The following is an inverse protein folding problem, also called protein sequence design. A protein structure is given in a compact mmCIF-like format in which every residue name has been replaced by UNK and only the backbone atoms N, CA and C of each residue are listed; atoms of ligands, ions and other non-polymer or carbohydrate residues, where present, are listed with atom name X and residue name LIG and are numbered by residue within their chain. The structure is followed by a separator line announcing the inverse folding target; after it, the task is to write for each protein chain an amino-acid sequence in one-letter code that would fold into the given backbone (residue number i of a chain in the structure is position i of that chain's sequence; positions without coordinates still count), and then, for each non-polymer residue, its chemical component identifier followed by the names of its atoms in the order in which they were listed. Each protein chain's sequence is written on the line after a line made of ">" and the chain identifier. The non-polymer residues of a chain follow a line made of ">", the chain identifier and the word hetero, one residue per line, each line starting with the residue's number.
data_IF_005413408432
#
_entry.id   IF_005413408432
#
_cell.length_a   1.000
_cell.length_b   1.000
_cell.length_c   1.000
_cell.angle_alpha   90.00
_cell.angle_beta   90.00
_cell.angle_gamma   90.00
#
_symmetry.space_group_name_H-M   'P 1'
#
loop_
_entity.id
_entity.type
_entity.pdbx_description
1 polymer ?
#
# COMPACT_ATOMS: atom_id res chain seq x y z
N UNK A 1 -32.15 -21.23 18.41
CA UNK A 1 -30.99 -20.69 19.53
C UNK A 1 -31.10 -19.67 18.68
N UNK A 2 -31.52 -18.41 19.42
CA UNK A 2 -31.61 -17.07 19.06
C UNK A 2 -30.04 -17.05 19.40
N UNK A 3 -29.40 -16.67 18.82
CA UNK A 3 -28.28 -15.82 18.45
C UNK A 3 -28.26 -14.09 17.75
N UNK A 4 -29.13 -13.81 19.19
CA UNK A 4 -29.35 -12.05 19.05
C UNK A 4 -28.11 -11.53 19.01
N UNK A 5 -27.84 -10.88 17.83
CA UNK A 5 -27.54 -9.84 17.14
C UNK A 5 -25.75 -9.87 18.05
N UNK A 6 -24.77 -10.64 17.61
CA UNK A 6 -23.40 -10.18 17.75
C UNK A 6 -23.40 -9.06 16.73
N UNK A 7 -23.70 -7.70 17.09
CA UNK A 7 -23.66 -6.50 16.68
C UNK A 7 -21.86 -6.34 16.28
N UNK A 8 -21.33 -7.50 15.93
CA UNK A 8 -19.74 -7.29 15.56
C UNK A 8 -19.59 -6.94 14.69
N UNK A 9 -20.62 -6.44 13.71
CA UNK A 9 -20.64 -6.56 12.50
C UNK A 9 -19.38 -4.94 11.69
N UNK A 10 -19.41 -4.38 12.52
CA UNK A 10 -18.37 -2.92 12.42
C UNK A 10 -17.15 -3.39 13.12
N UNK A 11 -16.87 -4.41 13.77
CA UNK A 11 -15.36 -4.64 14.39
C UNK A 11 -14.39 -5.01 13.56
N UNK A 12 -14.73 -5.88 12.20
CA UNK A 12 -13.74 -6.47 11.55
C UNK A 12 -12.71 -6.14 10.76
N UNK A 13 -12.67 -5.00 11.13
CA UNK A 13 -11.66 -4.34 10.29
C UNK A 13 -10.36 -3.19 10.55
N UNK A 14 -10.26 -3.71 11.98
CA UNK A 14 -8.62 -2.79 12.62
C UNK A 14 -7.95 -3.07 12.26
N UNK A 15 -7.50 -4.24 11.52
CA UNK A 15 -5.86 -3.93 10.73
C UNK A 15 -6.38 -3.53 9.08
N UNK A 16 -7.62 -4.24 8.82
CA UNK A 16 -7.79 -4.87 7.64
C UNK A 16 -7.79 -3.32 6.58
N UNK A 17 -8.14 -2.19 6.53
CA UNK A 17 -7.28 -0.87 5.85
C UNK A 17 -6.17 -0.73 5.65
N UNK A 18 -5.16 -1.24 6.65
CA UNK A 18 -4.01 -1.09 5.90
C UNK A 18 -2.61 -2.41 5.81
N UNK A 19 -3.13 -2.08 4.04
CA UNK A 19 -2.19 -2.92 3.52
C UNK A 19 -0.82 -2.45 3.38
N UNK A 20 0.47 -3.03 4.21
CA UNK A 20 1.99 -2.21 3.66
C UNK A 20 1.95 -3.51 2.77
N UNK A 21 1.95 -3.18 1.34
CA UNK A 21 2.52 -4.15 0.77
C UNK A 21 3.57 -3.98 0.02
N UNK A 22 4.75 -4.97 -0.24
CA UNK A 22 5.96 -4.37 -1.02
C UNK A 22 5.71 -3.82 -2.34
N UNK A 23 4.68 -3.55 -2.83
CA UNK A 23 4.12 -2.22 -3.62
C UNK A 23 3.60 -1.20 -3.06
N UNK A 24 3.52 0.09 -3.72
CA UNK A 24 3.24 0.93 -3.02
C UNK A 24 2.01 1.00 -2.41
N UNK A 25 1.18 -0.03 -1.86
CA UNK A 25 -0.09 -0.10 -1.49
C UNK A 25 0.23 0.71 -0.16
N UNK A 26 -1.22 1.19 0.25
CA UNK A 26 -1.36 1.81 2.05
C UNK A 26 -2.81 0.99 2.22
N UNK A 27 -3.66 0.77 1.57
CA UNK A 27 -4.89 0.49 1.77
C UNK A 27 -5.61 -0.65 1.07
N UNK A 28 -6.21 -1.67 1.41
CA UNK A 28 -6.71 -3.24 1.03
C UNK A 28 -7.88 -2.19 0.25
N UNK A 29 -8.63 -1.08 0.41
CA UNK A 29 -9.71 -0.66 -0.34
C UNK A 29 -10.94 -1.71 -0.17
N UNK A 30 -10.72 -1.67 1.08
CA UNK A 30 -12.37 -2.88 1.85
C UNK A 30 -13.58 -2.05 1.31
N UNK A 31 -14.05 -3.20 0.85
CA UNK A 31 -16.10 -2.69 1.01
C UNK A 31 -16.74 -2.80 2.47
N UNK A 32 -16.33 -3.70 2.87
CA UNK A 32 -16.46 -3.71 4.15
C UNK A 32 -17.60 -2.80 4.79
N UNK A 33 -17.19 -1.75 5.45
CA UNK A 33 -18.24 -0.53 5.84
C UNK A 33 -19.47 -0.17 5.33
N UNK A 34 -19.60 -0.17 3.90
CA UNK A 34 -21.00 -0.63 2.70
C UNK A 34 -21.39 -1.71 2.74
N UNK A 35 -21.19 -2.44 3.76
CA UNK A 35 -21.58 -3.84 3.91
C UNK A 35 -22.83 -4.11 5.22
N UNK A 36 -22.03 -3.06 6.15
CA UNK A 36 -22.88 -2.39 7.49
C UNK A 36 -24.54 -2.46 7.26
N UNK A 37 -24.99 -2.97 8.37
CA UNK A 37 -26.83 -2.96 8.61
C UNK A 37 -27.47 -1.73 8.72
N UNK A 38 -28.36 -1.49 7.72
CA UNK A 38 -28.97 0.04 8.17
C UNK A 38 -27.72 1.08 8.34
N UNK A 39 -28.08 2.40 8.18
CA UNK A 39 -27.17 3.50 8.21
C UNK A 39 -25.93 3.95 9.07
N UNK A 40 -24.47 3.62 8.94
CA UNK A 40 -23.07 3.13 9.18
C UNK A 40 -22.81 4.53 8.97
N UNK A 41 -21.40 4.76 10.05
CA UNK A 41 -20.53 5.53 9.87
C UNK A 41 -19.22 4.74 10.11
N UNK A 42 -17.96 5.36 9.91
CA UNK A 42 -16.85 4.93 10.50
C UNK A 42 -15.76 5.95 10.20
N UNK A 43 -15.06 6.43 11.43
CA UNK A 43 -13.51 7.04 10.99
C UNK A 43 -12.36 6.07 11.55
N UNK A 44 -11.02 5.86 10.68
CA UNK A 44 -10.37 4.77 11.33
C UNK A 44 -8.77 6.07 10.99
N UNK A 45 -8.01 6.20 11.83
CA UNK A 45 -6.68 6.58 12.15
C UNK A 45 -5.65 6.08 12.17
N UNK A 46 -4.80 5.50 11.77
CA UNK A 46 -3.24 4.33 11.95
C UNK A 46 -2.18 5.20 11.54
N UNK A 47 -0.92 4.74 12.51
CA UNK A 47 0.32 5.15 11.76
C UNK A 47 1.11 4.02 12.07
N UNK A 48 1.87 3.45 10.66
CA UNK A 48 3.21 2.80 10.41
C UNK A 48 4.29 3.19 10.49
N UNK A 49 5.20 2.63 11.48
CA UNK A 49 6.73 2.79 11.96
C UNK A 49 7.12 1.80 11.18
N UNK A 50 8.02 1.91 10.12
CA UNK A 50 9.21 0.77 9.31
C UNK A 50 10.48 1.00 9.76
N UNK A 51 11.38 -0.27 10.06
CA UNK A 51 12.23 -0.32 9.84
C UNK A 51 13.38 -0.97 8.33
N UNK A 52 13.46 -0.68 7.63
CA UNK A 52 14.01 -1.13 6.09
C UNK A 52 15.18 -0.74 5.68
N UNK A 53 15.78 -1.72 6.36
CA UNK A 53 17.37 -1.27 5.97
C UNK A 53 17.95 -2.51 4.80
N UNK A 54 19.26 -2.06 4.29
CA UNK A 54 20.12 -2.99 3.37
C UNK A 54 21.49 -3.25 4.06
N UNK A 55 22.18 -4.06 3.04
CA UNK A 55 23.32 -3.63 2.85
C UNK A 55 23.94 -3.93 1.24
N UNK A 56 25.24 -3.01 1.04
CA UNK A 56 25.71 -3.28 -0.32
C UNK A 56 25.92 -4.01 -0.89
N UNK A 57 25.63 -4.17 -1.93
CA UNK A 57 27.28 -5.21 -2.48
C UNK A 57 28.78 -5.04 -2.55
N UNK A 58 29.22 -5.93 -3.20
CA UNK A 58 30.76 -5.00 -3.58
C UNK A 58 31.42 -4.34 -2.17
N UNK A 59 31.18 -5.26 -1.29
CA UNK A 59 31.68 -4.64 -0.37
C UNK A 59 33.32 -5.21 -0.11
N UNK A 60 34.05 -5.77 -1.09
CA UNK A 60 35.64 -6.23 -1.01
C UNK A 60 35.79 -5.18 -1.90
N UNK A 61 35.35 -4.51 -2.95
CA UNK A 61 35.94 -3.17 -3.75
C UNK A 61 35.68 -1.64 -2.75
N UNK A 62 34.40 -1.83 -2.06
CA UNK A 62 34.35 -1.06 -1.68
C UNK A 62 35.76 -0.63 -0.58
N UNK A 63 35.50 -1.85 0.42
CA UNK A 63 36.88 -1.68 1.05
C UNK A 63 37.98 -1.59 0.66
N UNK A 64 38.64 -2.01 -0.67
CA UNK A 64 39.77 -1.37 -1.58
C UNK A 64 39.93 0.02 -1.72
N UNK A 65 38.83 0.70 -1.45
CA UNK A 65 38.81 2.31 -1.04
C UNK A 65 38.44 2.48 0.25
N UNK A 66 38.64 2.05 1.37
CA UNK A 66 38.60 2.57 2.35
C UNK A 66 37.36 2.37 2.94
N UNK A 67 36.19 2.14 2.94
CA UNK A 67 34.83 2.15 2.65
C UNK A 67 34.86 0.57 3.86
N UNK A 68 34.15 0.78 5.01
CA UNK A 68 33.91 0.13 5.81
C UNK A 68 32.54 0.19 6.08
N UNK A 69 31.90 0.89 6.42
CA UNK A 69 30.28 1.02 6.35
C UNK A 69 29.79 0.82 5.04
N UNK A 70 29.10 -0.63 5.21
CA UNK A 70 28.27 -1.32 3.99
C UNK A 70 26.69 -1.22 4.44
N UNK A 71 26.10 -0.38 5.47
CA UNK A 71 24.71 -0.31 6.20
C UNK A 71 24.41 0.74 5.27
N UNK A 72 22.98 0.94 4.49
CA UNK A 72 22.35 1.66 3.73
C UNK A 72 21.46 2.44 4.64
N UNK A 73 21.65 2.12 6.13
CA UNK A 73 20.55 3.17 7.05
C UNK A 73 18.70 2.83 6.45
N UNK A 74 18.42 3.49 7.41
CA UNK A 74 16.98 3.01 7.02
C UNK A 74 16.78 3.60 5.32
N UNK A 75 15.69 2.79 4.39
CA UNK A 75 15.92 3.00 3.37
C UNK A 75 13.97 3.86 3.10
N UNK A 76 13.09 4.15 4.69
CA UNK A 76 11.40 4.77 4.07
C UNK A 76 11.65 5.56 4.98
N UNK A 77 11.00 6.90 5.20
CA UNK A 77 10.26 7.49 5.93
C UNK A 77 10.03 6.83 7.23
N UNK A 78 10.19 7.13 8.58
CA UNK A 78 9.37 6.18 9.82
C UNK A 78 8.32 6.51 10.21
N UNK A 79 7.29 7.42 9.89
CA UNK A 79 6.33 7.48 9.93
C UNK A 79 5.07 7.68 8.84
N UNK A 80 4.34 6.69 8.22
CA UNK A 80 3.44 6.75 7.50
C UNK A 80 2.36 7.27 8.10
N UNK A 81 1.13 8.00 8.34
CA UNK A 81 -0.04 8.31 8.62
C UNK A 81 -1.71 8.04 8.01
N UNK A 82 -2.16 7.35 7.91
CA UNK A 82 -3.41 6.64 6.79
C UNK A 82 -4.64 7.06 8.07
N UNK A 83 -5.24 7.85 6.78
CA UNK A 83 -6.94 8.17 7.43
C UNK A 83 -7.65 7.33 6.42
N UNK A 84 -9.04 6.45 7.42
CA UNK A 84 -9.66 6.12 6.23
C UNK A 84 -10.88 6.51 7.41
N UNK A 85 -12.12 6.52 5.96
CA UNK A 85 -13.93 6.74 6.68
C UNK A 85 -14.34 6.34 5.62
N UNK A 86 -15.45 5.92 6.16
CA UNK A 86 -16.94 5.80 5.88
C UNK A 86 -18.80 6.37 6.10
N UNK A 87 -19.16 6.35 5.15
CA UNK A 87 -20.79 6.52 5.58
C UNK A 87 -21.41 5.94 4.62
N UNK A 88 -22.30 5.09 5.03
CA UNK A 88 -23.30 4.49 4.25
C UNK A 88 -24.89 4.76 4.98
N UNK A 89 -25.66 4.99 3.73
CA UNK A 89 -26.99 5.41 3.84
C UNK A 89 -27.78 4.03 3.36
N UNK A 90 -28.87 3.41 4.12
CA UNK A 90 -29.61 2.76 3.82
C UNK A 90 -31.16 3.85 3.42
N UNK A 91 -31.41 3.53 1.97
CA UNK A 91 -32.25 5.08 1.41
C UNK A 91 -33.67 4.18 1.17
N UNK A 92 -33.86 2.78 1.35
CA UNK A 92 -34.76 1.99 0.96
C UNK A 92 -34.27 1.00 1.77
N UNK A 93 -35.40 -0.08 1.75
CA UNK A 93 -34.66 -2.04 2.30
C UNK A 93 -34.16 -2.32 1.97
N UNK A 94 -34.11 -1.44 -0.02
CA UNK A 94 -33.88 -2.73 -0.90
C UNK A 94 -32.65 -2.04 -1.43
N UNK A 95 -32.66 -0.47 -1.34
CA UNK A 95 -31.64 0.47 -1.41
C UNK A 95 -30.36 1.42 -0.70
N UNK A 96 -29.13 1.12 -1.03
CA UNK A 96 -28.39 2.01 -0.09
C UNK A 96 -27.25 2.98 -1.41
N UNK A 97 -26.11 3.74 -0.60
CA UNK A 97 -25.40 4.31 -1.38
C UNK A 97 -24.50 4.70 -0.28
N UNK A 98 -22.93 4.45 -0.61
CA UNK A 98 -21.88 4.32 0.50
C UNK A 98 -21.10 5.81 -0.04
N UNK A 99 -20.23 5.87 0.80
CA UNK A 99 -18.83 7.10 0.72
C UNK A 99 -17.97 6.80 1.01
N UNK A 100 -17.34 6.04 0.84
CA UNK A 100 -15.66 5.54 1.44
C UNK A 100 -14.45 5.95 0.74
N UNK A 101 -13.79 6.67 1.40
CA UNK A 101 -12.55 7.04 1.92
C UNK A 101 -11.36 6.54 2.19
N UNK A 102 -10.54 6.57 1.55
CA UNK A 102 -9.15 5.91 1.70
C UNK A 102 -7.70 6.67 0.57
N UNK A 103 -6.73 6.13 1.37
CA UNK A 103 -5.19 6.24 0.39
C UNK A 103 -4.44 5.17 0.14
N UNK A 104 -5.23 4.64 -1.41
CA UNK A 104 -4.85 3.21 -1.68
C UNK A 104 -3.28 3.26 -2.07
N UNK A 105 -2.37 4.01 -2.61
CA UNK A 105 -1.35 3.85 -2.97
C UNK A 105 -0.58 5.10 -2.33
N UNK A 106 0.85 4.70 -2.59
CA UNK A 106 1.71 5.89 -2.48
C UNK A 106 3.18 5.29 -1.41
N UNK A 107 4.03 6.01 -1.47
CA UNK A 107 5.58 5.96 -1.04
C UNK A 107 6.25 6.87 -0.33
N UNK A 108 7.03 6.66 0.74
CA UNK A 108 7.70 8.38 0.98
C UNK A 108 8.90 7.38 1.57
N UNK A 109 9.72 7.61 0.01
CA UNK A 109 11.40 6.82 0.72
C UNK A 109 12.36 7.89 0.59
N UNK A 110 13.03 8.01 1.57
CA UNK A 110 14.19 9.27 1.70
C UNK A 110 15.36 8.06 2.22
N UNK A 111 16.15 8.34 1.60
CA UNK A 111 17.32 7.44 2.08
C UNK A 111 18.68 8.16 1.05
N UNK A 112 19.81 8.05 2.34
CA UNK A 112 20.70 8.29 1.40
C UNK A 112 22.35 7.47 1.87
N UNK A 113 23.02 6.74 0.89
CA UNK A 113 24.34 6.06 1.42
C UNK A 113 25.32 6.99 0.61
N UNK A 114 25.78 7.85 1.88
CA UNK A 114 27.22 8.39 1.85
C UNK A 114 28.27 7.53 3.13
N UNK A 115 28.93 7.36 2.49
CA UNK A 115 30.40 6.51 3.55
C UNK A 115 31.18 7.57 3.73
N UNK A 116 32.10 7.51 4.45
CA UNK A 116 33.62 8.14 4.87
C UNK A 116 34.20 7.56 4.18
N UNK A 117 35.38 8.30 3.25
CA UNK A 117 36.34 7.44 3.02
C UNK A 117 37.69 8.10 3.81
N UNK A 118 38.87 7.74 2.90
CA UNK A 118 39.91 8.20 3.45
C UNK A 118 39.97 10.01 2.94
N UNK A 119 39.25 10.58 2.07
CA UNK A 119 39.64 11.30 1.69
C UNK A 119 37.93 12.53 2.01
N UNK A 120 37.42 11.78 2.57
CA UNK A 120 36.12 12.03 3.24
C UNK A 120 34.68 11.33 2.31
N UNK A 121 33.55 11.71 2.85
CA UNK A 121 32.65 11.34 2.62
C UNK A 121 32.31 11.64 0.94
N UNK A 122 31.94 10.06 0.81
CA UNK A 122 31.25 9.78 -0.88
C UNK A 122 30.39 9.69 -1.40
N UNK A 123 29.25 10.59 -1.74
CA UNK A 123 27.93 10.93 -2.10
C UNK A 123 27.85 9.32 -3.37
N UNK A 124 27.70 8.19 -2.87
CA UNK A 124 27.51 6.91 -4.25
C UNK A 124 25.77 6.89 -4.30
N UNK A 125 24.67 7.11 -3.74
CA UNK A 125 23.37 6.69 -3.76
C UNK A 125 22.73 7.45 -2.79
N UNK A 126 21.92 8.28 -3.32
CA UNK A 126 20.37 8.87 -2.56
C UNK A 126 19.25 9.36 -3.28
N UNK A 127 18.30 8.96 -2.84
CA UNK A 127 17.02 8.49 -3.76
C UNK A 127 16.01 8.92 -2.35
N UNK A 128 15.05 10.21 -3.07
CA UNK A 128 13.94 10.37 -2.58
C UNK A 128 12.56 9.93 -3.97
N UNK A 129 11.82 9.30 -3.01
CA UNK A 129 10.63 8.91 -3.57
C UNK A 129 9.44 9.40 -2.84
N UNK A 130 8.52 10.12 -3.66
CA UNK A 130 7.13 10.53 -3.11
C UNK A 130 5.99 10.41 -3.75
N UNK A 131 5.03 9.17 -3.42
CA UNK A 131 3.77 9.03 -4.45
C UNK A 131 2.49 9.46 -3.51
N UNK A 132 1.47 10.07 -3.67
CA UNK A 132 0.09 10.14 -2.51
C UNK A 132 -1.13 10.06 -3.48
N UNK A 133 -1.45 9.55 -3.23
CA UNK A 133 -3.23 8.91 -3.35
C UNK A 133 -4.34 9.13 -2.26
N UNK A 134 -4.95 9.89 -3.35
CA UNK A 134 -6.55 10.09 -2.13
C UNK A 134 -7.80 9.45 -3.45
N UNK A 135 -8.70 8.22 -2.38
CA UNK A 135 -9.98 7.65 -3.03
C UNK A 135 -11.05 8.31 -2.60
N UNK A 136 -12.16 8.88 -3.46
CA UNK A 136 -13.68 8.07 -3.08
C UNK A 136 -13.99 7.33 -3.67
N UNK A 137 -14.76 6.47 -2.96
CA UNK A 137 -15.63 5.94 -3.87
C UNK A 137 -17.14 5.48 -3.84
N UNK A 138 -17.74 5.64 -4.54
CA UNK A 138 -19.61 5.65 -4.09
C UNK A 138 -20.18 4.80 -4.33
N UNK A 139 -20.49 3.44 -4.05
CA UNK A 139 -20.72 2.35 -4.28
C UNK A 139 -22.48 2.70 -4.34
N UNK A 140 -23.12 2.38 -5.17
CA UNK A 140 -25.23 1.92 -4.91
C UNK A 140 -25.15 0.49 -4.83
N UNK A 141 -25.76 -0.21 -3.79
CA UNK A 141 -26.09 -1.11 -3.47
C UNK A 141 -27.62 -1.68 -3.49
N UNK A 142 -28.00 -2.60 -4.30
CA UNK A 142 -28.92 -3.13 -4.37
C UNK A 142 -29.09 -4.61 -3.90
N UNK A 143 -30.19 -4.22 -2.92
CA UNK A 143 -30.73 -5.66 -2.29
C UNK A 143 -31.93 -5.99 -2.42
N UNK A 144 -32.18 -6.98 -3.28
CA UNK A 144 -33.12 -7.64 -3.52
C UNK A 144 -34.05 -8.44 -2.50
N UNK A 145 -33.64 -9.26 -1.18
CA UNK A 145 -33.99 -9.95 -0.27
C UNK A 145 -32.84 -9.78 1.13
N UNK A 146 -32.67 -10.74 1.81
CA UNK A 146 -32.38 -10.37 3.22
C UNK A 146 -30.75 -10.61 3.18
N UNK A 147 -30.55 -11.39 1.87
CA UNK A 147 -29.40 -12.44 1.65
C UNK A 147 -28.49 -11.82 0.94
N UNK A 148 -28.88 -11.23 -0.25
CA UNK A 148 -28.15 -10.29 -1.47
C UNK A 148 -27.83 -9.04 -1.36
N UNK A 149 -26.84 -8.59 -1.78
CA UNK A 149 -26.53 -7.48 -2.36
C UNK A 149 -25.24 -7.23 -3.29
N UNK A 150 -26.19 -6.57 -4.32
CA UNK A 150 -25.27 -6.43 -5.90
C UNK A 150 -24.83 -4.58 -5.83
N UNK A 151 -23.77 -4.63 -5.88
CA UNK A 151 -23.06 -3.09 -5.55
C UNK A 151 -22.49 -2.29 -6.81
N UNK A 152 -22.21 -1.57 -7.12
CA UNK A 152 -21.61 -0.90 -8.40
C UNK A 152 -21.30 0.75 -7.97
N UNK A 153 -20.35 1.21 -8.32
CA UNK A 153 -20.32 2.83 -8.28
C UNK A 153 -18.69 3.37 -8.93
N UNK A 154 -18.62 4.76 -8.70
CA UNK A 154 -17.53 5.45 -9.51
C UNK A 154 -17.20 5.28 -8.12
N UNK A 155 -15.28 5.93 -9.02
CA UNK A 155 -14.20 5.65 -7.68
C UNK A 155 -13.34 6.81 -8.44
N UNK A 156 -13.65 7.73 -7.67
CA UNK A 156 -12.83 9.52 -7.95
C UNK A 156 -11.32 9.12 -7.32
N UNK A 157 -10.25 9.49 -7.94
CA UNK A 157 -8.41 8.77 -7.42
C UNK A 157 -8.06 9.89 -8.14
N UNK A 158 -7.11 10.97 -6.58
CA UNK A 158 -6.16 12.16 -6.93
C UNK A 158 -4.95 11.33 -7.05
N UNK A 159 -4.03 11.42 -7.55
CA UNK A 159 -2.24 10.90 -7.08
C UNK A 159 -1.72 12.12 -7.60
N UNK A 160 -0.60 12.36 -7.62
CA UNK A 160 0.56 13.02 -7.31
C UNK A 160 2.14 12.05 -6.58
N UNK A 161 3.14 12.44 -7.68
CA UNK A 161 4.73 12.35 -7.23
C UNK A 161 5.32 13.10 -7.59
N UNK A 162 6.66 12.92 -6.52
CA UNK A 162 8.20 13.41 -6.16
C UNK A 162 9.31 12.34 -6.61
N UNK A 163 10.10 12.50 -7.22
CA UNK A 163 11.20 11.93 -7.62
C UNK A 163 12.53 12.60 -7.51
N UNK A 164 13.61 12.24 -7.04
CA UNK A 164 14.84 12.99 -6.96
C UNK A 164 16.11 11.94 -6.54
N UNK A 165 16.83 11.91 -7.49
CA UNK A 165 17.71 10.56 -7.53
C UNK A 165 19.44 11.41 -7.42
N UNK A 166 20.10 10.78 -6.85
CA UNK A 166 21.09 11.68 -6.53
C UNK A 166 22.45 10.67 -6.31
N UNK A 167 23.45 11.09 -6.53
CA UNK A 167 24.55 10.03 -6.33
C UNK A 167 25.35 9.38 -7.54
N UNK A 168 26.46 8.85 -7.11
CA UNK A 168 27.53 8.54 -8.39
C UNK A 168 26.97 7.08 -8.66
N UNK A 169 25.99 6.72 -8.22
CA UNK A 169 25.51 5.66 -9.34
C UNK A 169 24.22 6.35 -10.20
N UNK A 170 23.86 6.87 -9.92
CA UNK A 170 22.92 7.63 -11.39
C UNK A 170 23.93 8.54 -12.50
N UNK A 171 24.80 8.25 -12.34
CA UNK A 171 25.65 9.03 -13.27
C UNK A 171 25.28 10.58 -13.98
N UNK A 172 24.73 10.34 -15.33
CA UNK A 172 24.22 11.30 -15.65
C UNK A 172 22.64 11.74 -15.06
N UNK A 173 22.16 11.21 -14.33
CA UNK A 173 20.84 11.44 -13.60
C UNK A 173 21.45 12.21 -12.31
N UNK A 174 22.84 12.31 -12.14
CA UNK A 174 23.20 12.37 -10.80
C UNK A 174 22.26 13.59 -10.16
N UNK A 175 21.37 13.74 -9.53
CA UNK A 175 20.71 15.40 -9.08
C UNK A 175 19.67 15.62 -10.04
N UNK A 176 18.76 14.70 -10.70
CA UNK A 176 17.53 14.51 -11.73
C UNK A 176 16.67 14.57 -10.87
N UNK A 177 15.75 15.57 -11.19
CA UNK A 177 14.62 15.66 -10.62
C UNK A 177 13.09 15.62 -11.36
N UNK A 178 11.95 14.75 -10.94
CA UNK A 178 10.73 14.50 -11.39
C UNK A 178 9.57 14.82 -10.31
N UNK A 179 8.94 15.88 -10.78
CA UNK A 179 7.51 16.75 -10.36
C UNK A 179 6.09 16.27 -11.14
N UNK A 180 5.53 14.96 -10.81
CA UNK A 180 4.47 14.98 -11.38
C UNK A 180 2.96 15.58 -10.73
N UNK A 181 2.50 16.65 -11.42
CA UNK A 181 1.97 17.20 -10.89
C UNK A 181 0.27 16.13 -10.15
N UNK A 182 -0.49 16.89 -9.42
CA UNK A 182 -1.41 16.38 -8.93
C UNK A 182 -2.88 15.89 -10.35
N UNK A 183 -2.69 14.82 -10.40
CA UNK A 183 -4.14 14.35 -11.50
C UNK A 183 -4.68 13.63 -10.72
N UNK A 184 -6.22 13.78 -11.48
CA UNK A 184 -7.50 13.70 -11.08
C UNK A 184 -8.25 12.81 -12.13
N UNK A 185 -8.52 11.56 -11.71
CA UNK A 185 -9.18 10.94 -12.50
C UNK A 185 -10.05 9.88 -12.16
N UNK A 186 -11.36 9.09 -12.92
CA UNK A 186 -11.87 8.27 -12.46
C UNK A 186 -11.69 6.86 -12.72
N UNK A 187 -11.99 5.78 -11.51
CA UNK A 187 -12.39 4.41 -12.39
C UNK A 187 -13.78 3.83 -11.34
N UNK A 188 -14.08 2.56 -11.64
CA UNK A 188 -15.34 1.95 -10.85
C UNK A 188 -14.99 1.07 -10.49
N UNK A 189 -16.12 0.60 -9.65
CA UNK A 189 -15.61 -0.74 -8.53
C UNK A 189 -17.22 -1.54 -8.80
N UNK A 190 -17.19 -2.80 -9.11
CA UNK A 190 -18.67 -3.29 -9.13
C UNK A 190 -18.26 -4.69 -7.73
N UNK A 191 -19.28 -5.29 -7.39
CA UNK A 191 -19.05 -6.40 -6.72
C UNK A 191 -20.57 -6.82 -6.19
N UNK A 192 -20.56 -7.88 -5.29
CA UNK A 192 -21.71 -8.87 -4.64
C UNK A 192 -21.42 -9.19 -3.34
N UNK A 193 -22.29 -9.30 -2.27
CA UNK A 193 -22.37 -10.13 -1.36
C UNK A 193 -23.33 -10.69 -0.84
N UNK A 194 -23.53 -12.48 -0.23
CA UNK A 194 -24.13 -12.67 0.65
C UNK A 194 -24.08 -13.25 1.80
N UNK A 195 -24.60 -12.82 2.67
CA UNK A 195 -25.17 -12.83 4.33
C UNK A 195 -26.24 -13.69 4.57
N UNK A 196 -26.05 -14.30 5.94
CA UNK A 196 -26.85 -14.83 6.52
C UNK A 196 -26.69 -15.01 7.98
N UNK A 197 -27.86 -13.72 8.61
CA UNK A 197 -27.48 -13.01 9.28
C UNK A 197 -27.61 -14.16 10.89
N UNK A 198 -28.16 -14.84 10.62
CA UNK A 198 -28.69 -15.57 11.80
C UNK A 198 -27.44 -16.36 12.68
N UNK A 199 -26.46 -16.52 11.66
CA UNK A 199 -24.93 -17.16 11.76
C UNK A 199 -24.04 -16.00 11.99
N UNK A 200 -24.09 -14.61 11.58
CA UNK A 200 -23.33 -13.62 10.87
C UNK A 200 -22.38 -14.09 9.98
N UNK A 201 -22.92 -14.77 9.17
CA UNK A 201 -21.86 -15.40 7.95
C UNK A 201 -21.98 -14.58 6.89
N UNK A 202 -21.01 -13.83 6.19
CA UNK A 202 -20.83 -12.57 4.95
C UNK A 202 -20.05 -13.32 4.27
N UNK A 203 -20.36 -13.33 2.89
CA UNK A 203 -19.08 -13.17 1.99
C UNK A 203 -19.19 -12.04 1.18
N UNK A 204 -18.13 -11.41 0.28
CA UNK A 204 -18.11 -10.58 -0.55
C UNK A 204 -16.83 -10.88 -1.53
N UNK A 205 -17.10 -10.39 -2.84
CA UNK A 205 -16.47 -10.20 -3.85
C UNK A 205 -16.47 -9.02 -4.72
N UNK A 206 -15.40 -8.39 -4.28
CA UNK A 206 -15.33 -6.67 -5.15
C UNK A 206 -14.45 -6.91 -6.06
N UNK A 207 -14.08 -5.95 -6.99
CA UNK A 207 -13.49 -5.59 -8.30
C UNK A 207 -13.28 -4.05 -8.08
N UNK A 208 -12.22 -3.83 -8.21
CA UNK A 208 -12.23 -2.33 -8.79
C UNK A 208 -11.11 -2.26 -9.91
N UNK A 209 -11.63 -1.22 -11.33
CA UNK A 209 -11.07 -1.00 -12.25
C UNK A 209 -9.59 -0.56 -11.77
N UNK A 210 -9.20 -0.29 -12.60
CA UNK A 210 -7.74 0.64 -13.00
C UNK A 210 -7.97 1.88 -13.33
N UNK A 211 -7.32 3.17 -13.00
CA UNK A 211 -7.24 4.10 -12.90
C UNK A 211 -6.09 4.90 -13.87
N UNK A 212 -6.57 5.05 -14.47
CA UNK A 212 -4.92 6.27 -15.14
C UNK A 212 -5.13 7.60 -14.92
N UNK A 213 -4.32 7.78 -15.05
CA UNK A 213 -3.28 9.06 -15.01
C UNK A 213 -2.63 9.75 -16.08
N UNK A 214 -2.81 11.43 -16.15
CA UNK A 214 -1.73 11.84 -17.32
C UNK A 214 -1.51 12.78 -16.30
N UNK A 215 -0.47 12.82 -16.20
CA UNK A 215 0.43 14.02 -15.67
C UNK A 215 0.65 14.84 -16.41
N UNK A 216 0.64 16.15 -16.32
CA UNK A 216 2.14 17.10 -16.88
C UNK A 216 3.15 17.13 -15.93
N UNK A 217 4.17 17.18 -16.35
CA UNK A 217 5.61 16.43 -15.52
C UNK A 217 6.38 18.01 -15.65
N UNK A 218 7.21 18.03 -14.54
CA UNK A 218 8.12 19.03 -14.51
C UNK A 218 9.63 18.39 -14.83
N UNK A 219 10.71 18.13 -15.39
CA UNK A 219 12.11 17.47 -15.00
C UNK A 219 12.98 18.25 -15.05
N UNK A 220 13.76 18.24 -14.01
CA UNK A 220 14.99 18.70 -13.96
C UNK A 220 16.42 17.98 -14.46
N UNK A 221 17.01 18.30 -15.16
CA UNK A 221 18.59 17.59 -15.86
C UNK A 221 19.58 18.31 -15.07
N UNK A 222 20.43 17.44 -14.50
CA UNK A 222 21.59 18.22 -13.76
C UNK A 222 22.91 18.09 -14.66
N UNK A 223 22.85 19.63 -15.27
CA UNK A 223 23.21 20.23 -16.20
C UNK A 223 24.31 21.34 -15.67
N UNK A 224 25.08 21.70 -16.10
CA UNK A 224 25.56 22.87 -15.32
C UNK A 224 24.67 24.32 -15.10
N UNK A 225 23.88 24.63 -16.05
CA UNK A 225 23.07 25.18 -16.15
C UNK A 225 21.42 24.54 -15.81
N UNK A 226 20.71 24.49 -14.54
CA UNK A 226 19.76 23.89 -14.65
C UNK A 226 18.51 23.84 -15.69
N UNK A 227 18.00 23.41 -16.49
CA UNK A 227 16.57 23.12 -17.11
C UNK A 227 15.71 22.81 -17.39
N UNK A 228 15.02 23.41 -16.90
CA UNK A 228 13.46 22.72 -16.24
C UNK A 228 12.80 22.06 -17.95
N UNK A 229 12.60 21.20 -18.14
CA UNK A 229 11.27 20.50 -18.94
C UNK A 229 10.01 20.21 -18.89
N UNK A 230 9.00 20.44 -20.17
CA UNK A 230 8.00 20.11 -19.45
C UNK A 230 7.03 18.43 -20.29
N UNK A 231 6.58 17.99 -19.85
CA UNK A 231 6.08 16.64 -20.51
C UNK A 231 4.87 16.03 -19.86
N UNK A 232 4.61 15.21 -20.41
CA UNK A 232 3.27 14.69 -20.15
C UNK A 232 3.88 13.22 -20.05
N UNK A 233 3.55 12.80 -18.90
CA UNK A 233 3.30 10.89 -18.34
C UNK A 233 1.98 10.44 -18.34
N UNK A 234 1.86 9.02 -18.54
CA UNK A 234 0.71 8.07 -18.09
C UNK A 234 1.38 7.77 -17.32
N UNK A 235 0.43 7.71 -16.18
CA UNK A 235 0.27 6.30 -15.22
C UNK A 235 -1.14 5.60 -14.59
N UNK A 236 -0.93 4.40 -14.90
CA UNK A 236 -2.45 3.07 -14.74
C UNK A 236 -2.14 3.01 -13.15
N UNK A 237 -2.72 2.99 -12.06
CA UNK A 237 -3.13 2.37 -11.09
C UNK A 237 -3.48 0.95 -11.23
N UNK A 238 -3.28 0.26 -10.18
CA UNK A 238 -3.58 -1.35 -10.28
C UNK A 238 -5.12 -1.38 -10.18
N UNK A 239 -5.48 -2.59 -11.04
CA UNK A 239 -6.51 -2.98 -10.74
C UNK A 239 -6.73 -3.82 -9.78
N UNK A 240 -7.46 -4.28 -8.85
CA UNK A 240 -7.70 -5.12 -7.95
C UNK A 240 -8.96 -5.80 -8.14
N UNK A 241 -9.19 -7.13 -7.03
CA UNK A 241 -9.88 -8.35 -6.41
C UNK A 241 -10.03 -8.24 -5.33
N UNK A 242 -10.98 -8.27 -4.41
CA UNK A 242 -11.02 -8.65 -2.88
C UNK A 242 -11.84 -9.73 -2.71
N UNK A 243 -11.65 -10.95 -2.37
CA UNK A 243 -12.81 -11.88 -1.41
C UNK A 243 -12.59 -11.98 0.04
N UNK A 244 -13.63 -11.30 0.67
CA UNK A 244 -13.83 -11.38 2.08
C UNK A 244 -14.89 -12.74 2.32
N UNK A 245 -14.77 -12.95 3.82
CA UNK A 245 -15.71 -14.05 4.28
C UNK A 245 -15.81 -14.25 5.70
N UNK A 246 -16.52 -13.92 6.20
CA UNK A 246 -16.64 -13.93 7.72
C UNK A 246 -17.76 -14.79 8.19
N UNK A 247 -17.89 -15.78 9.69
CA UNK A 247 -18.79 -16.33 9.93
C UNK A 247 -18.70 -16.56 11.42
N UNK A 248 -19.67 -16.15 12.67
CA UNK A 248 -19.81 -16.39 13.98
C UNK A 248 -19.88 -18.45 14.10
N UNK A 249 -18.10 -18.99 14.73
CA UNK A 249 -18.25 -20.25 15.08
C UNK A 249 -18.97 -20.36 16.75
N UNK A 250 -19.05 -19.30 17.47
CA UNK A 250 -19.69 -19.75 18.41
C UNK A 250 -20.50 -18.17 19.12
N UNK A 251 -21.02 -18.22 20.52
CA UNK A 251 -21.92 -16.79 20.89
C UNK A 251 -20.96 -15.97 21.18
N UNK A 252 -19.72 -16.07 21.02
CA UNK A 252 -18.56 -15.18 21.35
C UNK A 252 -17.51 -15.19 20.54
N UNK A 253 -17.62 -16.15 19.62
CA UNK A 253 -16.39 -16.23 18.57
C UNK A 253 -16.63 -15.76 16.92
N UNK A 254 -15.92 -14.78 16.70
CA UNK A 254 -15.88 -14.75 14.82
C UNK A 254 -14.66 -15.12 14.45
N UNK A 255 -14.99 -16.08 13.04
CA UNK A 255 -13.57 -15.98 12.51
C UNK A 255 -13.99 -15.15 11.18
N UNK A 256 -12.97 -14.68 10.37
CA UNK A 256 -12.76 -14.14 9.16
C UNK A 256 -11.28 -14.52 8.43
N UNK A 257 -11.48 -14.34 7.13
CA UNK A 257 -10.43 -14.20 6.38
C UNK A 257 -11.04 -13.47 4.83
N UNK A 258 -9.72 -13.01 4.54
CA UNK A 258 -9.59 -11.79 3.10
C UNK A 258 -8.83 -12.32 2.31
N UNK A 259 -8.56 -11.89 1.37
CA UNK A 259 -7.58 -12.62 -0.06
C UNK A 259 -7.71 -11.43 -0.96
N UNK A 260 -6.64 -10.71 -1.67
CA UNK A 260 -6.78 -9.55 -2.30
C UNK A 260 -5.34 -10.09 -3.23
N UNK A 261 -6.16 -9.82 -4.35
CA UNK A 261 -5.35 -9.93 -5.56
C UNK A 261 -4.80 -8.33 -6.36
N UNK A 262 -3.63 -7.76 -6.92
CA UNK A 262 -3.74 -6.86 -6.92
C UNK A 262 -2.54 -6.67 -8.28
N UNK A 263 -3.27 -6.33 -9.56
CA UNK A 263 -1.98 -5.99 -11.03
C UNK A 263 -1.08 -4.97 -10.93
N UNK A 264 0.11 -5.56 -10.49
CA UNK A 264 1.39 -4.59 -9.84
C UNK A 264 1.44 -4.60 -11.70
N UNK A 265 1.91 -5.68 -12.36
CA UNK A 265 3.02 -6.21 -13.32
C UNK A 265 2.57 -5.01 -14.30
N UNK A 266 1.56 -4.26 -14.34
CA UNK A 266 1.45 -3.45 -15.90
C UNK A 266 1.51 -1.99 -14.81
N UNK A 267 1.95 -1.97 -13.84
CA UNK A 267 2.26 -0.65 -13.04
C UNK A 267 3.83 0.07 -13.55
N UNK A 268 3.94 1.10 -14.20
CA UNK A 268 5.26 1.78 -14.36
C UNK A 268 5.11 3.08 -14.62
N UNK A 269 5.93 4.14 -13.88
CA UNK A 269 6.29 5.35 -13.77
C UNK A 269 7.39 5.84 -14.88
N UNK A 270 7.56 6.49 -16.08
CA UNK A 270 8.15 6.87 -17.16
C UNK A 270 8.18 8.19 -17.77
N UNK A 271 9.00 9.16 -16.92
CA UNK A 271 8.61 10.87 -16.96
C UNK A 271 9.66 10.67 -18.79
N UNK A 272 8.88 11.76 -19.34
CA UNK A 272 9.62 11.76 -20.83
C UNK A 272 10.95 12.47 -20.90
N UNK A 273 11.88 13.03 -19.98
CA UNK A 273 13.16 13.07 -20.23
C UNK A 273 13.78 12.03 -19.81
N UNK A 274 13.78 11.46 -18.49
CA UNK A 274 14.58 10.25 -17.97
C UNK A 274 14.42 9.48 -18.78
N UNK A 275 13.52 8.98 -19.88
CA UNK A 275 13.48 8.21 -20.89
C UNK A 275 14.55 8.33 -21.84
N UNK A 276 14.02 9.65 -22.60
CA UNK A 276 14.55 10.16 -24.01
C UNK A 276 16.26 9.94 -23.38
N UNK A 277 16.62 10.43 -21.90
CA UNK A 277 18.61 10.20 -21.84
C UNK A 277 18.90 9.09 -21.95
N UNK A 278 17.78 7.91 -20.80
CA UNK A 278 18.25 6.49 -21.05
C UNK A 278 18.41 5.97 -22.62
N UNK A 279 17.37 6.47 -23.41
CA UNK A 279 17.24 6.16 -24.69
C UNK A 279 18.53 6.29 -25.66
N UNK A 280 19.02 7.27 -25.24
CA UNK A 280 20.00 8.07 -25.79
C UNK A 280 21.30 7.53 -25.31
N UNK A 281 21.33 6.90 -24.16
CA UNK A 281 22.77 6.35 -23.63
C UNK A 281 22.56 4.24 -23.81
N UNK A 282 21.04 4.53 -24.46
CA UNK A 282 21.38 2.85 -24.52
C UNK A 282 22.10 2.10 -25.68
N UNK A 283 22.68 3.23 -26.82
CA UNK A 283 23.77 3.32 -27.87
C UNK A 283 24.72 2.47 -26.96
N UNK A 284 25.32 2.60 -26.17
CA UNK A 284 26.60 2.22 -25.06
C UNK A 284 26.12 0.78 -24.52
N UNK A 285 24.92 1.07 -23.51
CA UNK A 285 24.46 -0.28 -22.91
C UNK A 285 23.20 -0.61 -23.37
N UNK A 286 22.79 -1.52 -24.15
CA UNK A 286 21.38 -1.74 -24.40
C UNK A 286 20.83 -2.04 -23.62
N UNK A 287 20.65 -2.63 -22.23
CA UNK A 287 19.90 -2.66 -21.09
C UNK A 287 19.55 -1.37 -20.58
N UNK A 288 20.12 -0.74 -20.87
CA UNK A 288 19.27 0.93 -20.85
C UNK A 288 18.06 1.61 -21.36
N UNK A 289 17.66 0.30 -22.66
CA UNK A 289 16.42 0.55 -23.47
C UNK A 289 15.50 0.58 -22.93
N UNK A 290 14.67 1.32 -22.53
CA UNK A 290 12.99 1.03 -21.96
C UNK A 290 13.12 1.16 -20.67
N UNK A 291 13.83 1.71 -19.65
CA UNK A 291 14.08 1.11 -18.58
C UNK A 291 12.82 2.02 -18.19
N UNK A 292 12.00 1.81 -17.21
CA UNK A 292 10.87 2.55 -16.10
C UNK A 292 11.88 2.91 -15.38
N UNK A 293 11.14 4.41 -14.77
CA UNK A 293 11.85 4.87 -13.42
C UNK A 293 11.24 3.64 -12.13
N UNK A 294 10.20 3.60 -12.25
CA UNK A 294 9.51 2.36 -11.09
C UNK A 294 8.83 1.54 -11.80
N UNK A 295 8.92 0.45 -11.86
CA UNK A 295 8.37 -1.02 -12.45
C UNK A 295 8.04 -1.91 -11.60
N UNK A 296 6.76 -2.85 -11.24
CA UNK A 296 6.94 -4.12 -10.78
C UNK A 296 6.69 -5.53 -11.98
N UNK A 297 7.36 -6.29 -11.68
CA UNK A 297 7.64 -7.23 -12.54
C UNK A 297 6.44 -8.93 -12.14
N UNK A 298 5.78 -8.77 -11.04
CA UNK A 298 4.68 -9.88 -10.49
C UNK A 298 3.41 -8.80 -10.03
N UNK A 299 2.37 -9.78 -10.21
CA UNK A 299 0.95 -9.37 -9.32
C UNK A 299 1.16 -9.63 -8.00
N UNK A 300 0.65 -8.83 -7.05
CA UNK A 300 0.33 -9.00 -5.46
C UNK A 300 -0.52 -9.96 -5.49
N UNK A 301 -0.61 -10.93 -4.23
CA UNK A 301 -1.25 -11.44 -3.69
C UNK A 301 -1.13 -11.51 -2.02
N UNK A 302 -2.40 -11.07 -1.48
CA UNK A 302 -2.10 -10.80 0.27
C UNK A 302 -3.10 -11.83 0.74
N UNK A 303 -3.02 -11.97 1.98
CA UNK A 303 -4.21 -12.89 2.20
C UNK A 303 -4.17 -12.48 3.93
N UNK A 304 -5.32 -12.47 4.74
CA UNK A 304 -5.32 -12.08 6.20
C UNK A 304 -6.36 -13.33 6.92
N UNK A 305 -6.46 -13.41 8.14
CA UNK A 305 -7.47 -14.23 8.79
C UNK A 305 -7.17 -14.06 10.08
N UNK A 306 -8.40 -14.01 10.62
CA UNK A 306 -8.36 -13.57 11.99
C UNK A 306 -9.38 -13.66 12.87
N UNK A 307 -9.67 -13.85 14.32
CA UNK A 307 -10.61 -14.11 15.22
C UNK A 307 -10.97 -13.37 16.14
N UNK A 308 -12.11 -12.89 16.48
CA UNK A 308 -12.83 -12.10 17.19
C UNK A 308 -13.43 -12.73 18.47
N UNK A 309 -12.81 -12.66 19.75
CA UNK A 309 -13.38 -12.77 20.96
C UNK A 309 -14.24 -11.90 21.42
N UNK A 310 -15.91 -12.02 22.02
CA UNK A 310 -16.44 -10.99 22.69
C UNK A 310 -16.19 -11.51 24.14
N UNK A 311 -15.71 -10.91 25.50
CA UNK A 311 -15.30 -11.16 26.67
C UNK A 311 -16.67 -11.40 27.30
N UNK A 312 -17.70 -10.07 27.01
CA UNK A 312 -18.76 -9.66 27.54
C UNK A 312 -19.17 -8.47 26.66
N UNK A 313 -20.08 -8.12 27.11
CA UNK A 313 -21.29 -6.67 26.54
C UNK A 313 -20.68 -6.00 25.32
N UNK A 314 -19.09 -5.46 26.63
CA UNK A 314 -18.62 -4.33 26.59
C UNK A 314 -17.10 -4.41 25.88
N UNK A 315 -16.79 -5.53 25.73
CA UNK A 315 -15.18 -5.83 25.86
C UNK A 315 -15.16 -7.24 24.72
N UNK A 316 -14.60 -6.71 23.48
CA UNK A 316 -13.98 -7.86 22.64
C UNK A 316 -12.66 -7.96 22.47
N UNK A 317 -12.10 -8.91 21.92
CA UNK A 317 -10.42 -9.08 21.62
C UNK A 317 -10.67 -9.41 19.77
N UNK A 318 -9.85 -8.79 19.22
CA UNK A 318 -9.41 -9.27 17.62
C UNK A 318 -7.68 -9.67 17.44
N UNK A 319 -7.42 -11.11 16.74
CA UNK A 319 -5.86 -11.57 16.71
C UNK A 319 -6.63 -11.48 14.99
N UNK A 320 -5.26 -11.11 14.68
CA UNK A 320 -4.74 -11.46 13.03
C UNK A 320 -3.40 -11.71 12.85
N UNK A 321 -3.82 -13.04 11.81
CA UNK A 321 -2.37 -13.44 10.77
C UNK A 321 -2.48 -12.20 9.31
N UNK A 322 -1.54 -11.95 9.00
CA UNK A 322 -1.36 -11.67 7.72
C UNK A 322 -0.06 -11.61 6.99
N UNK A 323 -0.01 -11.88 5.64
CA UNK A 323 0.86 -12.65 4.78
C UNK A 323 0.12 -11.65 3.72
N UNK A 324 1.82 -11.61 2.81
CA UNK A 324 1.80 -10.70 1.33
C UNK A 324 3.12 -11.45 0.37
N UNK A 325 2.46 -12.01 -0.98
CA UNK A 325 3.60 -12.71 -1.69
C UNK A 325 4.76 -11.47 -2.18
N UNK A 326 4.51 -10.20 -1.75
CA UNK A 326 5.27 -9.34 -2.72
C UNK A 326 4.91 -8.94 -4.15
N UNK A 327 5.58 -8.12 -4.60
CA UNK A 327 5.70 -7.97 -6.02
C UNK A 327 6.85 -7.76 -6.97
N UNK A 328 8.08 -8.57 -6.40
CA UNK A 328 9.56 -8.73 -7.34
C UNK A 328 10.23 -9.67 -6.23
N UNK A 329 10.78 -10.30 -6.43
CA UNK A 329 12.02 -11.25 -5.99
C UNK A 329 13.61 -10.64 -6.44
N UNK A 330 13.28 -9.22 -6.58
CA UNK A 330 14.74 -8.39 -6.42
C UNK A 330 14.01 -7.27 -5.70
N UNK A 331 15.30 -6.71 -4.87
CA UNK A 331 15.00 -5.37 -4.36
C UNK A 331 15.46 -4.34 -5.39
N UNK A 332 15.14 -3.40 -5.00
CA UNK A 332 15.55 -1.72 -5.74
C UNK A 332 15.26 -0.79 -4.63
N UNK A 333 16.38 0.09 -4.72
CA UNK A 333 16.62 1.03 -3.89
C UNK A 333 14.80 1.61 -4.34
N UNK A 334 14.35 1.78 -4.98
CA UNK A 334 12.73 2.25 -4.91
C UNK A 334 11.68 1.25 -4.57
N UNK A 335 12.22 0.43 -3.94
CA UNK A 335 11.10 -0.90 -3.82
C UNK A 335 12.09 -1.84 -3.07
N UNK A 336 12.48 -1.11 -1.58
CA UNK A 336 12.82 -2.32 -0.43
C UNK A 336 12.83 -3.31 -0.32
N UNK A 337 11.13 -3.57 -0.13
CA UNK A 337 10.67 -4.71 0.20
C UNK A 337 10.30 -5.46 -0.15
N UNK A 338 9.80 -7.17 -0.05
CA UNK A 338 9.49 -7.96 -0.75
C UNK A 338 8.60 -8.77 -0.01
N UNK A 339 7.15 -8.66 -0.06
CA UNK A 339 6.04 -9.60 0.85
C UNK A 339 6.36 -9.62 2.50
N UNK A 340 5.11 -9.89 2.35
CA UNK A 340 5.89 -10.05 4.31
C UNK A 340 4.73 -11.17 5.17
N UNK A 341 5.03 -11.34 6.51
CA UNK A 341 4.41 -12.13 7.13
C UNK A 341 4.08 -11.49 8.58
N UNK A 342 2.75 -11.07 9.09
CA UNK A 342 2.09 -10.06 9.82
C UNK A 342 1.26 -10.63 11.37
N UNK A 343 1.49 -10.41 12.43
CA UNK A 343 0.69 -10.83 13.18
C UNK A 343 -0.27 -9.96 14.19
N UNK A 344 -1.14 -9.10 14.25
CA UNK A 344 -1.88 -8.14 14.77
C UNK A 344 -2.72 -8.62 16.30
N UNK A 345 -3.22 -7.45 17.15
CA UNK A 345 -4.43 -7.98 18.20
C UNK A 345 -5.00 -6.29 18.36
N UNK A 346 -6.12 -6.47 18.90
CA UNK A 346 -6.78 -5.06 18.98
C UNK A 346 -7.58 -5.73 20.16
N UNK A 347 -7.90 -4.37 20.50
CA UNK A 347 -8.75 -4.18 21.89
C UNK A 347 -10.61 -3.65 21.09
N UNK A 348 -11.40 -3.98 21.37
CA UNK A 348 -12.42 -3.70 21.46
C UNK A 348 -13.65 -2.67 22.03
N UNK A 349 -13.72 -1.45 22.37
CA UNK A 349 -15.19 -1.24 23.54
C UNK A 349 -16.46 -1.20 22.72
N UNK A 350 -17.08 -1.72 23.09
CA UNK A 350 -18.88 -1.44 22.77
C UNK A 350 -19.25 -0.20 23.85
N UNK A 351 -19.14 0.95 23.41
CA UNK A 351 -20.09 2.24 24.39
C UNK A 351 -21.10 1.95 24.27
N UNK A 352 -22.33 0.78 23.64
CA UNK A 352 -23.36 0.66 23.31
C UNK A 352 -23.70 -0.59 22.30
N UNK A 353 -25.07 -0.58 22.23
CA UNK A 353 -25.17 -1.13 20.65
C UNK A 353 -24.68 -0.79 19.64
N UNK A 354 -24.69 0.55 19.67
CA UNK A 354 -24.38 1.25 17.92
C UNK A 354 -23.45 1.87 17.76
N UNK A 355 -22.42 2.12 19.03
CA UNK A 355 -20.77 3.02 19.08
C UNK A 355 -19.89 1.64 19.43
N UNK A 356 -18.71 2.05 18.61
CA UNK A 356 -17.65 1.04 19.44
C UNK A 356 -16.24 1.76 19.29
N UNK A 357 -15.45 1.39 19.90
CA UNK A 357 -13.83 1.98 19.60
C UNK A 357 -13.56 0.89 19.91
N UNK A 358 -12.29 1.34 18.69
CA UNK A 358 -11.32 0.13 18.56
C UNK A 358 -9.73 0.95 18.41
N UNK A 359 -8.83 -0.18 19.25
CA UNK A 359 -7.31 -0.01 19.16
C UNK A 359 -6.46 -0.54 19.07
N UNK A 360 -5.54 -0.67 18.24
CA UNK A 360 -5.12 -2.16 17.67
C UNK A 360 -3.48 -1.82 17.71
N UNK A 361 -2.54 -3.09 17.23
CA UNK A 361 -1.30 -2.97 16.99
C UNK A 361 -1.00 -3.99 15.88
N UNK A 362 0.03 -3.83 15.04
CA UNK A 362 -0.23 -5.02 14.13
C UNK A 362 1.58 -5.07 13.50
N UNK A 363 2.35 -6.10 13.75
CA UNK A 363 3.70 -6.45 13.62
C UNK A 363 3.93 -7.29 12.94
N UNK A 364 4.41 -6.27 11.65
CA UNK A 364 4.72 -7.21 10.31
C UNK A 364 6.41 -7.16 10.25
N UNK A 365 7.08 -8.31 9.59
CA UNK A 365 8.02 -9.13 9.16
C UNK A 365 8.46 -9.05 7.48
N UNK A 366 9.38 -7.86 6.93
CA UNK A 366 9.28 -8.62 5.93
C UNK A 366 10.50 -9.25 5.31
N UNK A 367 9.65 -10.45 3.84
CA UNK A 367 10.70 -11.16 3.70
C UNK A 367 12.12 -10.98 3.39
N UNK A 368 13.30 -11.87 3.72
CA UNK A 368 14.75 -11.67 2.96
C UNK A 368 14.13 -11.47 1.37
N UNK A 369 14.68 -9.87 1.12
CA UNK A 369 14.73 -10.70 -0.56
C UNK A 369 16.28 -10.56 -0.69
N UNK A 370 16.13 -11.59 -2.14
CA UNK A 370 17.49 -11.78 -2.48
C UNK A 370 17.88 -11.20 -3.35
N UNK A 371 19.25 -10.45 -4.00
CA UNK A 371 19.50 -9.77 -4.84
C UNK A 371 18.39 -8.61 -6.00
N UNK A 372 19.17 -7.72 -6.00
CA UNK A 372 19.15 -6.91 -7.48
C UNK A 372 20.07 -7.66 -8.15
N UNK A 373 19.30 -8.10 -9.88
CA UNK A 373 19.97 -8.47 -10.54
C UNK A 373 20.72 -7.11 -11.18
N UNK A 374 21.28 -6.63 -11.01
CA UNK A 374 21.78 -5.38 -11.43
C UNK A 374 22.95 -6.08 -12.96
N UNK A 375 21.66 -5.56 -13.72
CA UNK A 375 22.06 -5.70 -15.11
C UNK A 375 22.95 -4.76 -15.28
N UNK A 376 23.62 -4.36 -14.43
CA UNK A 376 24.49 -2.82 -14.79
C UNK A 376 25.88 -3.58 -13.80
N UNK A 377 27.33 -4.26 -14.51
CA UNK A 377 28.42 -4.29 -13.90
C UNK A 377 29.15 -2.98 -13.37
N UNK A 378 29.12 -2.19 -13.57
CA UNK A 378 29.42 -0.53 -13.64
C UNK A 378 28.79 -0.17 -12.27
N UNK A 379 27.80 -0.61 -11.42
CA UNK A 379 26.82 0.44 -10.20
C UNK A 379 28.20 -0.28 -8.67
N UNK A 380 28.47 1.10 -8.67
CA UNK A 380 29.68 1.03 -7.49
C UNK A 380 29.07 0.61 -6.37
N UNK A 381 27.69 1.25 -6.30
CA UNK A 381 27.10 -0.01 -4.64
C UNK A 381 25.71 -0.47 -5.21
N UNK A 382 25.55 -1.35 -5.57
CA UNK A 382 24.20 -1.76 -5.31
C UNK A 382 23.46 -2.67 -3.88
N UNK A 383 22.25 -2.11 -3.84
CA UNK A 383 21.62 -2.75 -2.28
C UNK A 383 21.81 -4.47 -2.55
N UNK A 384 21.88 -5.02 -1.79
CA UNK A 384 22.47 -6.66 -1.49
C UNK A 384 21.35 -7.48 -1.28
N UNK A 385 21.22 -7.23 0.40
CA UNK A 385 20.31 -7.36 1.33
C UNK A 385 19.96 -6.96 1.84
N UNK A 386 18.50 -7.06 2.18
CA UNK A 386 17.87 -6.57 3.41
C UNK A 386 17.69 -7.46 4.61
N UNK A 387 17.92 -7.46 5.58
CA UNK A 387 17.96 -8.47 6.92
C UNK A 387 16.84 -7.84 8.30
N UNK A 388 16.10 -8.73 8.64
CA UNK A 388 15.66 -8.13 10.07
C UNK A 388 14.90 -6.71 9.59
N UNK A 389 14.09 -7.10 8.87
CA UNK A 389 13.40 -5.32 8.06
C UNK A 389 11.87 -5.66 8.76
N UNK A 390 11.36 -5.15 9.47
CA UNK A 390 10.24 -5.06 9.92
C UNK A 390 8.79 -3.66 10.26
N UNK A 391 8.14 -3.97 10.49
CA UNK A 391 7.23 -2.46 10.61
C UNK A 391 6.32 -2.89 11.91
N UNK A 392 5.73 -2.25 12.42
CA UNK A 392 4.72 -1.68 13.40
C UNK A 392 3.39 -0.84 12.93
N UNK A 393 2.42 -1.32 12.60
CA UNK A 393 1.27 -0.54 12.58
C UNK A 393 0.36 -0.27 14.08
N UNK A 394 -0.33 0.84 15.07
CA UNK A 394 -1.03 1.26 15.73
C UNK A 394 -1.95 2.04 15.63
N UNK A 395 -3.28 1.97 15.70
CA UNK A 395 -4.56 2.41 15.01
C UNK A 395 -5.43 2.55 16.10
N UNK A 396 -6.19 3.38 15.30
CA UNK A 396 -7.59 3.73 16.73
C UNK A 396 -8.64 3.37 15.30
N UNK A 397 -10.12 3.23 15.78
CA UNK A 397 -10.64 3.08 14.76
C UNK A 397 -12.05 3.44 15.71
N UNK A 398 -13.40 4.42 15.31
CA UNK A 398 -14.73 4.55 15.57
C UNK A 398 -15.15 4.49 14.22
N UNK A 399 -16.99 3.46 14.74
CA UNK A 399 -18.02 2.95 14.26
C UNK A 399 -18.89 3.49 14.75
N UNK A 400 -20.03 3.92 13.72
CA UNK A 400 -21.53 3.76 14.54
C UNK A 400 -22.19 3.64 13.69
N UNK A 401 -23.49 3.17 14.39
CA UNK A 401 -25.12 2.79 13.57
C UNK A 401 -25.82 3.84 14.39
N UNK A 402 -26.77 4.36 13.12
CA UNK A 402 -27.68 5.60 13.16
C UNK A 402 -29.20 5.58 12.58
#
# INVERSE_FOLDING_TARGET
>A
MNISALAVSGVLLLFAQTSFSAGMEKSSQTIMPFLESGNYAELGIAQLKADISGQVQNQDSLAQIGISDFSTGNLVNKNYLFITGAIKLQLRPDLSVGFLFDKPFGTDLDYRYRPETVIGPLDIESVRVKFDSNNISIPVGYQPDAHWNFFAGPVLQTLKGEVELGGQNYYLLNGYTSDLKQDFSMGWLAGLSYQIPEIAFRTSLSYRSPVKHTFDVQEQLPIATPVTLTGKTTVKTPQSVNFDIQTAVSTTDLIYASLRWVEWKDFYVQPPTFQEVLNAYSVYDSSLKNVSMIQYNQNQLSAKAGLIHKWNSDWSTAHELSWDSGTDDSLSTLNPSNGYLGIGGGLIYHYNEKIFLAAGLHYIRFRKASRQKSTDSNVIASLSKAANNHAIIYGFKTGFHF
#
